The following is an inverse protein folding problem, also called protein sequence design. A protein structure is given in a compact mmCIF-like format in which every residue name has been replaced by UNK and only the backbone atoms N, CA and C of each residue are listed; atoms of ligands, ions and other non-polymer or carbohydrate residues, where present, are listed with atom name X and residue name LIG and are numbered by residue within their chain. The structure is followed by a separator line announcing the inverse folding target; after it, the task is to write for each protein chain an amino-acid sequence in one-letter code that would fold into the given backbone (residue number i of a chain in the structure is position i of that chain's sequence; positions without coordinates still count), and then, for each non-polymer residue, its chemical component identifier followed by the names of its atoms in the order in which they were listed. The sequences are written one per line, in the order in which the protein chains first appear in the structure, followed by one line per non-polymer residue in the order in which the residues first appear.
data_IF_245517345355
#
_entry.id   IF_245517345355
#
_cell.length_a   1.000
_cell.length_b   1.000
_cell.length_c   1.000
_cell.angle_alpha   90.00
_cell.angle_beta   90.00
_cell.angle_gamma   90.00
#
_symmetry.space_group_name_H-M   'P 1'
#
loop_
_entity.id
_entity.type
_entity.pdbx_description
1 polymer ?
#
# COMPACT_ATOMS: atom_id res chain seq x y z
N UNK A 1 3.21 0.55 -9.55
CA UNK A 1 4.06 0.51 -8.42
C UNK A 1 5.25 -0.22 -8.24
N UNK A 2 5.78 -0.48 -7.50
CA UNK A 2 7.21 -1.02 -7.48
C UNK A 2 7.46 -2.04 -6.28
N UNK A 3 8.05 -3.43 -6.35
CA UNK A 3 8.47 -3.86 -5.66
C UNK A 3 9.96 -4.53 -5.61
N UNK A 4 10.95 -4.32 -4.78
CA UNK A 4 12.02 -5.19 -4.92
C UNK A 4 12.44 -6.52 -3.82
N UNK A 5 12.66 -7.05 -4.69
CA UNK A 5 13.10 -9.27 -4.08
C UNK A 5 14.34 -8.93 -3.40
N UNK A 6 15.28 -8.83 -2.56
CA UNK A 6 16.60 -9.12 -2.15
C UNK A 6 17.29 -8.58 -3.41
N UNK A 7 16.79 -6.90 -3.71
CA UNK A 7 17.43 -6.10 -4.84
C UNK A 7 17.37 -5.68 -5.77
N UNK A 8 16.38 -7.18 -6.88
CA UNK A 8 15.83 -7.20 -7.44
C UNK A 8 14.46 -6.38 -7.84
N UNK A 9 14.31 -5.09 -8.48
CA UNK A 9 12.95 -4.13 -8.90
C UNK A 9 12.40 -4.68 -9.60
N UNK A 10 10.67 -4.82 -9.51
CA UNK A 10 10.02 -5.60 -10.49
C UNK A 10 9.03 -4.19 -10.52
N UNK A 11 8.63 -3.73 -11.25
CA UNK A 11 7.58 -2.64 -11.95
C UNK A 11 6.73 -3.49 -12.40
N UNK A 12 5.28 -2.81 -11.69
CA UNK A 12 3.89 -3.42 -11.64
C UNK A 12 3.20 -2.52 -12.52
N UNK A 13 2.30 -2.86 -13.12
CA UNK A 13 1.68 -1.91 -13.71
C UNK A 13 0.10 -2.46 -13.15
N UNK A 14 -0.24 -1.70 -12.11
CA UNK A 14 -1.25 -2.11 -11.08
C UNK A 14 -2.54 -1.17 -10.58
N UNK A 15 -3.91 -1.72 -10.76
CA UNK A 15 -4.45 -0.56 -10.10
C UNK A 15 -3.98 -0.90 -8.66
N UNK A 16 -4.52 0.15 -7.65
CA UNK A 16 -4.06 0.24 -6.69
C UNK A 16 -5.56 0.64 -5.96
N UNK A 17 -5.78 0.01 -4.82
CA UNK A 17 -7.01 0.43 -4.48
C UNK A 17 -6.29 0.28 -2.82
N UNK A 18 -7.55 1.67 -1.68
CA UNK A 18 -6.51 1.77 -0.57
C UNK A 18 -8.13 1.73 -0.08
N UNK A 19 -8.23 1.19 1.15
CA UNK A 19 -9.39 1.02 1.87
C UNK A 19 -9.35 0.88 3.11
N UNK A 20 -9.78 2.35 4.05
CA UNK A 20 -9.77 2.35 5.58
C UNK A 20 -10.95 1.84 6.11
N UNK A 21 -10.88 1.37 7.23
CA UNK A 21 -11.36 0.39 8.15
C UNK A 21 -11.76 1.54 9.35
N UNK A 22 -13.16 1.37 10.02
CA UNK A 22 -13.72 2.50 11.28
C UNK A 22 -12.90 2.17 12.01
N UNK A 23 -11.51 0.84 12.05
CA UNK A 23 -10.79 0.44 13.08
C UNK A 23 -9.76 1.25 13.24
N UNK A 24 -9.02 2.08 12.09
CA UNK A 24 -8.07 2.72 11.65
C UNK A 24 -6.53 1.85 11.09
N UNK A 25 -7.86 0.68 10.73
CA UNK A 25 -6.93 0.01 9.85
C UNK A 25 -6.53 0.45 8.42
N UNK A 26 -5.81 0.03 7.50
CA UNK A 26 -5.95 0.42 6.01
C UNK A 26 -5.52 -0.68 5.57
N UNK A 27 -6.17 -1.35 4.04
CA UNK A 27 -5.64 -2.19 3.53
C UNK A 27 -5.00 -1.50 2.36
N UNK A 28 -4.36 -1.53 1.49
CA UNK A 28 -3.47 -1.54 0.18
C UNK A 28 -3.22 -2.35 -0.76
N UNK A 29 -4.54 -3.08 -1.80
CA UNK A 29 -4.27 -4.08 -2.69
C UNK A 29 -4.02 -3.49 -4.24
N UNK A 30 -3.04 -3.66 -4.52
CA UNK A 30 -2.46 -3.67 -5.94
C UNK A 30 -2.78 -4.58 -6.73
N UNK A 31 -2.83 -4.97 -7.81
CA UNK A 31 -3.01 -6.28 -9.24
C UNK A 31 -3.43 -5.32 -10.40
N UNK A 32 -2.95 -5.92 -11.04
CA UNK A 32 -3.15 -5.57 -12.57
C UNK A 32 -4.66 -5.59 -12.93
N UNK A 33 -5.00 -6.24 -12.51
CA UNK A 33 -6.81 -6.17 -13.12
C UNK A 33 -7.78 -6.71 -11.73
N UNK A 34 -8.61 -6.42 -11.25
CA UNK A 34 -9.45 -6.85 -10.45
C UNK A 34 -10.14 -7.94 -10.05
N UNK A 35 -9.36 -8.77 -11.12
CA UNK A 35 -9.98 -10.46 -11.43
C UNK A 35 -8.59 -11.20 -11.66
N UNK A 36 -7.21 -10.49 -11.90
CA UNK A 36 -6.49 -11.01 -12.06
C UNK A 36 -5.65 -11.01 -10.79
N UNK A 37 -5.54 -12.35 -9.91
CA UNK A 37 -4.82 -11.64 -8.52
C UNK A 37 -3.37 -12.56 -8.86
N UNK A 38 -3.34 -13.88 -9.72
CA UNK A 38 -2.12 -13.86 -9.95
C UNK A 38 -0.72 -12.98 -9.74
N UNK A 39 -1.23 -12.08 -9.58
CA UNK A 39 -0.39 -11.01 -9.85
C UNK A 39 -0.40 -9.32 -8.68
N UNK A 40 -0.31 -9.81 -7.49
CA UNK A 40 -0.44 -8.59 -6.64
C UNK A 40 -0.03 -8.55 -5.10
N UNK A 41 0.07 -7.50 -4.54
CA UNK A 41 0.64 -7.09 -3.76
C UNK A 41 -0.88 -6.77 -2.55
N UNK A 42 -0.61 -6.98 -1.46
CA UNK A 42 -1.56 -6.78 -0.51
C UNK A 42 -0.95 -6.14 0.79
N UNK A 43 -1.25 -5.35 1.90
CA UNK A 43 -0.48 -4.49 2.83
C UNK A 43 -2.03 -4.43 3.67
N UNK A 44 -1.39 -4.88 4.97
CA UNK A 44 -2.17 -4.00 6.20
C UNK A 44 -1.56 -3.49 7.13
N UNK A 45 -1.91 -2.17 7.20
CA UNK A 45 -1.39 -1.54 8.14
C UNK A 45 -1.96 -0.77 9.25
N UNK A 46 -1.75 -0.61 10.48
CA UNK A 46 -2.28 0.31 11.32
C UNK A 46 -1.97 1.70 11.02
N UNK A 47 -3.19 2.36 11.34
CA UNK A 47 -2.40 3.96 11.18
C UNK A 47 -2.81 5.36 12.48
N UNK A 48 -3.51 4.38 13.35
CA UNK A 48 -3.27 4.97 14.77
C UNK A 48 -2.72 5.18 15.39
N UNK A 49 -2.29 6.49 16.08
CA UNK A 49 -0.51 6.62 16.72
C UNK A 49 0.30 6.88 15.61
N UNK A 50 0.76 5.33 14.60
CA UNK A 50 1.99 4.99 14.50
C UNK A 50 1.41 4.07 13.56
N UNK A 51 2.49 4.81 12.15
CA UNK A 51 2.24 3.83 11.07
C UNK A 51 2.97 2.16 11.07
N UNK A 52 2.42 1.07 11.38
CA UNK A 52 2.64 -0.12 11.75
C UNK A 52 1.79 -1.06 10.41
N UNK A 53 2.82 -1.74 9.65
CA UNK A 53 2.46 -3.16 9.02
C UNK A 53 2.38 -3.58 9.71
N UNK A 54 0.75 -4.72 9.92
CA UNK A 54 0.26 -5.69 10.47
C UNK A 54 -0.15 -7.08 9.55
N UNK A 55 0.52 -6.55 8.26
CA UNK A 55 0.24 -8.26 7.29
C UNK A 55 0.71 -7.31 6.01
N UNK A 56 1.73 -8.15 5.47
CA UNK A 56 1.84 -8.24 3.98
C UNK A 56 2.34 -9.42 3.68
N UNK A 57 1.79 -9.11 2.18
CA UNK A 57 1.76 -10.47 1.17
C UNK A 57 2.62 -9.58 -0.58
N UNK A 58 2.27 -10.33 -1.07
CA UNK A 58 3.26 -10.79 -2.43
C UNK A 58 2.72 -11.51 -2.98
N UNK A 59 2.65 -11.34 -4.78
CA UNK A 59 2.63 -12.74 -5.59
C UNK A 59 2.54 -12.25 -7.16
N UNK A 60 3.78 -12.55 -7.23
CA UNK A 60 4.32 -12.15 -8.94
C UNK A 60 4.97 -13.52 -9.66
N UNK A 61 5.23 -13.13 -10.75
CA UNK A 61 5.77 -14.11 -11.66
C UNK A 61 7.52 -14.93 -11.16
N UNK A 62 7.87 -13.79 -10.53
CA UNK A 62 9.37 -14.14 -9.55
C UNK A 62 9.35 -14.31 -8.23
N UNK A 63 8.15 -14.73 -7.62
CA UNK A 63 7.94 -15.34 -6.47
C UNK A 63 7.01 -14.46 -5.62
N UNK A 64 6.30 -15.39 -4.33
CA UNK A 64 5.53 -15.06 -3.09
C UNK A 64 5.95 -14.19 -2.05
N UNK A 65 5.79 -13.99 -1.30
CA UNK A 65 5.77 -14.03 0.08
C UNK A 65 4.81 -13.57 0.77
N UNK A 66 4.76 -14.04 2.25
CA UNK A 66 3.74 -13.28 3.02
C UNK A 66 4.39 -13.29 4.59
N UNK A 67 3.87 -12.55 5.64
CA UNK A 67 4.31 -12.75 6.99
C UNK A 67 3.33 -11.44 7.68
N UNK A 68 2.97 -11.64 8.76
CA UNK A 68 2.50 -11.38 9.86
C UNK A 68 3.09 -10.75 10.88
N UNK A 69 4.15 -11.03 10.81
CA UNK A 69 5.35 -10.15 11.68
C UNK A 69 5.34 -8.61 11.50
N UNK A 70 4.85 -8.07 12.69
CA UNK A 70 5.14 -6.57 12.81
C UNK A 70 6.84 -5.63 12.85
N UNK A 71 7.45 -6.96 13.74
CA UNK A 71 8.89 -6.65 13.97
C UNK A 71 9.89 -6.68 12.65
N UNK A 72 9.53 -7.52 11.48
CA UNK A 72 10.55 -7.64 10.69
C UNK A 72 9.92 -6.58 9.65
N UNK A 73 9.07 -5.77 9.77
CA UNK A 73 8.56 -5.12 8.56
C UNK A 73 8.38 -3.60 9.38
N UNK A 74 8.45 -2.71 8.27
CA UNK A 74 8.60 -0.92 8.49
C UNK A 74 7.78 -0.61 7.83
N UNK A 75 6.89 0.92 7.63
CA UNK A 75 6.73 1.27 6.94
C UNK A 75 6.58 3.03 7.40
N UNK A 76 6.91 3.94 5.58
CA UNK A 76 7.14 4.84 5.89
C UNK A 76 5.88 5.75 4.85
N UNK A 77 5.47 6.68 5.26
CA UNK A 77 4.62 7.58 4.67
C UNK A 77 5.22 8.87 4.10
N UNK A 78 5.56 9.22 2.86
CA UNK A 78 5.41 10.65 1.96
C UNK A 78 4.74 10.96 1.46
N UNK A 79 3.95 12.17 1.19
CA UNK A 79 2.45 12.55 0.48
C UNK A 79 1.55 11.17 0.58
N UNK A 80 1.60 11.22 -1.02
CA UNK A 80 0.77 9.59 -1.47
C UNK A 80 1.48 8.24 -1.33
N UNK A 81 2.78 8.15 -0.95
CA UNK A 81 3.78 7.58 -1.50
C UNK A 81 3.88 6.59 -0.64
N UNK A 82 3.28 5.02 0.00
CA UNK A 82 4.29 4.32 1.37
C UNK A 82 4.96 3.36 0.37
N UNK A 83 6.35 3.62 1.30
CA UNK A 83 7.13 2.42 1.30
C UNK A 83 6.92 1.45 2.61
N UNK A 84 7.20 0.54 1.95
CA UNK A 84 6.98 -0.66 3.06
C UNK A 84 8.72 -1.50 3.02
N UNK A 85 9.03 -1.63 3.54
CA UNK A 85 10.45 -2.40 3.60
C UNK A 85 10.86 -3.29 4.82
N UNK A 86 11.24 -4.83 4.35
CA UNK A 86 11.59 -5.81 5.52
C UNK A 86 11.89 -7.19 4.80
N UNK A 87 11.64 -8.15 6.03
CA UNK A 87 12.17 -9.16 5.65
C UNK A 87 10.76 -10.61 5.49
N UNK A 88 10.68 -11.29 4.48
CA UNK A 88 9.44 -12.05 4.65
C UNK A 88 10.10 -13.54 4.09
N UNK A 89 9.42 -14.54 4.83
CA UNK A 89 10.11 -16.48 4.45
C UNK A 89 9.56 -16.17 3.18
N UNK A 90 10.70 -17.10 2.48
CA UNK A 90 10.43 -17.55 1.11
C UNK A 90 9.36 -17.96 0.66
N UNK A 91 8.66 -18.55 -0.33
CA UNK A 91 7.61 -19.43 -0.08
C UNK A 91 7.88 -20.77 -0.71
N UNK A 92 9.67 -20.66 -1.43
CA UNK A 92 10.09 -21.91 -1.82
C UNK A 92 11.80 -21.98 -1.16
N UNK A 93 11.72 -22.75 -0.28
CA UNK A 93 12.96 -22.99 0.86
C UNK A 93 13.15 -22.71 2.00
N UNK A 94 14.53 -22.84 3.06
CA UNK A 94 14.46 -22.19 3.97
C UNK A 94 15.25 -21.02 3.88
N UNK A 95 14.62 -19.79 4.08
CA UNK A 95 15.40 -18.30 4.07
C UNK A 95 14.13 -16.91 4.47
N UNK A 96 15.27 -16.11 4.98
CA UNK A 96 14.45 -15.11 4.24
C UNK A 96 14.69 -14.02 3.28
N UNK A 97 13.68 -13.20 2.74
CA UNK A 97 14.04 -12.48 1.63
C UNK A 97 13.82 -11.16 2.04
N UNK A 98 14.66 -10.44 1.55
CA UNK A 98 14.30 -9.15 1.72
C UNK A 98 13.48 -8.26 0.55
N UNK A 99 12.31 -7.75 1.29
CA UNK A 99 11.34 -6.58 0.28
C UNK A 99 11.67 -5.48 0.75
N UNK A 100 11.33 -4.20 -0.37
CA UNK A 100 10.60 -3.56 -0.57
C UNK A 100 9.79 -3.21 -1.52
N UNK A 101 8.50 -2.45 -1.04
CA UNK A 101 7.67 -1.72 -1.77
C UNK A 101 6.81 -0.81 -1.72
N UNK A 102 7.06 -0.09 -2.85
CA UNK A 102 6.70 1.45 -3.06
C UNK A 102 5.64 1.36 -4.14
N UNK A 103 4.30 1.94 -3.23
CA UNK A 103 3.14 2.28 -3.76
C UNK A 103 2.16 3.53 -3.22
N UNK A 104 1.75 4.01 -4.48
CA UNK A 104 1.37 4.95 -4.43
C UNK A 104 -0.23 4.63 -3.60
N UNK A 105 -0.99 5.39 -2.79
CA UNK A 105 -2.01 5.44 -2.55
C UNK A 105 -2.65 6.93 -2.95
N UNK A 106 -2.75 7.23 -4.00
CA UNK A 106 -3.96 8.66 -4.00
C UNK A 106 -4.43 8.72 -3.19
N UNK A 107 -4.71 9.84 -2.09
CA UNK A 107 -5.17 10.06 -1.05
C UNK A 107 -6.79 10.28 -1.61
N UNK A 108 -7.82 10.10 -0.95
CA UNK A 108 -9.30 10.19 -1.24
C UNK A 108 -9.78 11.23 -1.68
N UNK A 109 -10.12 11.19 -3.12
CA UNK A 109 -11.08 12.76 -3.31
C UNK A 109 -11.69 13.16 -2.06
N UNK A 110 -10.92 14.75 -1.88
CA UNK A 110 -11.59 15.23 -1.18
C UNK A 110 -13.11 15.43 -2.03
N UNK A 111 -14.38 15.84 -1.76
CA UNK A 111 -15.32 15.79 -2.29
C UNK A 111 -14.83 17.28 -2.78
N UNK A 112 -15.18 17.73 -4.46
CA UNK A 112 -15.27 18.94 -4.54
C UNK A 112 -15.69 20.01 -3.77
N UNK A 113 -15.23 20.73 -2.79
CA UNK A 113 -16.10 21.55 -2.04
C UNK A 113 -17.39 22.26 -2.70
N UNK A 114 -18.06 22.32 -2.13
CA UNK A 114 -19.28 23.38 -3.19
C UNK A 114 -18.73 24.45 -3.30
N UNK A 115 -18.81 24.84 -4.09
CA UNK A 115 -18.48 26.12 -4.91
C UNK A 115 -18.70 27.03 -4.36
N UNK A 116 -17.52 27.81 -3.52
CA UNK A 116 -18.08 28.94 -2.65
C UNK A 116 -19.16 29.86 -3.00
N UNK A 117 -20.41 29.24 -3.03
CA UNK A 117 -21.46 30.36 -3.18
C UNK A 117 -21.51 31.04 -1.77
N UNK A 118 -20.38 31.94 -1.48
CA UNK A 118 -20.54 33.64 -1.05
C UNK A 118 -21.82 34.35 -1.71
N UNK A 119 -22.58 34.62 -1.19
CA UNK A 119 -23.49 35.83 -1.62
C UNK A 119 -22.32 37.21 -1.28
N UNK A 120 -22.47 37.41 -2.67
CA UNK A 120 -21.31 38.92 -2.44
C UNK A 120 -22.60 39.94 -1.32
N UNK A 121 -22.31 40.42 -0.71
CA UNK A 121 -22.73 40.79 0.65
C UNK A 121 -22.92 42.24 0.21
N UNK A 122 -23.28 43.16 -0.25
CA UNK A 122 -23.30 44.37 -0.80
C UNK A 122 -22.98 44.81 -2.13
N UNK A 123 -23.57 45.22 -3.18
CA UNK A 123 -23.32 46.15 -4.36
C UNK A 123 -24.89 47.04 -4.28
N UNK A 124 -24.33 48.71 -4.63
CA UNK A 124 -24.85 49.84 -3.97
C UNK A 124 -26.45 49.69 -5.14
#
# INVERSE_FOLDING_TARGET
MKIAIDGDVHTLAAQVTCTRFPDGNLLIYASPSATNHRQSVRLMLATTHRLVVTAAGFHIPDGSGFTKDSQEMTAIKVDDVYTISGRMPAEEGRGWRQVKIEIACPGYQQPKGRPDTVPAIGSP
#
